data_IF_434004044659
#
_entry.id   IF_434004044659
#
_cell.length_a   1.000
_cell.length_b   1.000
_cell.length_c   1.000
_cell.angle_alpha   90.00
_cell.angle_beta   90.00
_cell.angle_gamma   90.00
#
_symmetry.space_group_name_H-M   'P 1'
#
loop_
_entity.id
_entity.type
_entity.pdbx_description
1 polymer ?
#
# COMPACT_ATOMS: atom_id res chain seq x y z
N UNK A 1 -7.25 -23.78 6.67
CA UNK A 1 -6.38 -23.36 5.96
C UNK A 1 -6.50 -21.84 5.97
N UNK A 2 -6.19 -20.79 6.16
CA UNK A 2 -6.24 -19.59 5.71
C UNK A 2 -6.10 -18.53 3.99
N UNK A 3 -7.04 -19.14 3.84
CA UNK A 3 -6.90 -18.51 2.25
C UNK A 3 -6.57 -17.21 2.36
N UNK A 4 -5.17 -16.47 2.32
CA UNK A 4 -4.70 -15.19 2.03
C UNK A 4 -4.93 -15.27 0.50
N UNK A 5 -5.62 -14.21 0.09
CA UNK A 5 -6.15 -13.96 -1.41
C UNK A 5 -4.69 -13.38 -2.36
N UNK A 6 -3.16 -12.86 -1.68
CA UNK A 6 -2.36 -12.44 -1.80
C UNK A 6 -1.31 -13.69 -1.10
N UNK A 7 0.10 -13.72 -1.76
CA UNK A 7 1.29 -14.86 -1.45
C UNK A 7 1.07 -13.85 -0.43
N UNK A 8 2.14 -14.48 0.79
CA UNK A 8 3.16 -13.76 1.79
C UNK A 8 4.29 -13.35 1.56
N UNK A 9 4.76 -13.23 0.34
CA UNK A 9 6.06 -12.81 0.12
C UNK A 9 5.40 -11.40 -0.39
N UNK A 10 4.29 -10.98 -0.40
CA UNK A 10 3.82 -9.65 -1.19
C UNK A 10 2.53 -9.06 -0.62
N UNK A 11 2.89 -9.92 1.42
CA UNK A 11 1.97 -8.87 2.30
C UNK A 11 2.55 -7.84 2.33
N UNK A 12 2.82 -6.26 1.85
CA UNK A 12 3.36 -5.33 1.99
C UNK A 12 2.76 -4.48 3.02
N UNK A 13 3.26 -3.87 3.95
CA UNK A 13 2.19 -2.97 5.39
C UNK A 13 2.67 -1.49 4.45
N UNK A 14 1.04 -1.20 4.23
CA UNK A 14 0.54 -0.03 3.58
C UNK A 14 -0.08 1.19 4.75
N UNK A 15 -0.76 0.64 5.81
CA UNK A 15 -1.22 1.51 6.63
C UNK A 15 -0.88 0.78 8.22
N UNK A 16 -1.34 1.70 9.34
CA UNK A 16 -0.79 1.56 10.54
C UNK A 16 -1.17 2.05 11.19
N UNK A 17 -1.74 1.78 12.71
CA UNK A 17 -2.85 2.67 14.20
C UNK A 17 -2.06 3.26 14.29
N UNK A 18 -0.65 3.31 14.88
CA UNK A 18 0.48 4.06 15.45
C UNK A 18 1.81 3.58 15.20
N UNK A 19 2.80 3.79 16.26
CA UNK A 19 4.30 4.24 16.14
C UNK A 19 4.25 2.89 16.74
N UNK A 20 3.89 2.26 17.53
CA UNK A 20 4.14 1.08 17.58
C UNK A 20 4.00 -0.20 16.99
N UNK A 21 2.56 0.14 16.41
CA UNK A 21 2.73 -1.08 14.97
C UNK A 21 3.57 -1.03 14.25
N UNK A 22 3.92 0.23 13.75
CA UNK A 22 5.00 0.57 12.86
C UNK A 22 6.28 -0.65 13.53
N UNK A 23 6.68 -0.49 14.57
CA UNK A 23 7.76 -1.05 15.44
C UNK A 23 7.66 -2.30 15.13
N UNK A 24 6.94 -2.67 15.34
CA UNK A 24 6.17 -4.23 16.16
C UNK A 24 6.01 -4.77 14.71
N UNK A 25 5.52 -3.98 13.78
CA UNK A 25 5.39 -5.19 12.29
C UNK A 25 6.16 -4.49 10.82
N UNK A 26 6.69 -3.51 11.04
CA UNK A 26 7.52 -3.10 9.97
C UNK A 26 8.98 -2.98 10.04
N UNK A 27 9.37 -2.32 10.92
CA UNK A 27 11.03 -1.83 10.88
C UNK A 27 11.21 -0.80 12.32
N UNK A 28 12.72 0.33 12.23
CA UNK A 28 12.73 1.10 13.09
C UNK A 28 12.32 2.19 12.28
N UNK A 29 11.88 2.92 13.56
CA UNK A 29 11.61 4.58 12.87
C UNK A 29 13.08 5.25 13.18
N UNK A 30 13.96 6.00 11.84
CA UNK A 30 14.87 5.99 12.49
C UNK A 30 15.54 7.30 12.12
N UNK A 31 13.74 8.10 11.97
CA UNK A 31 13.61 9.90 11.89
C UNK A 31 12.45 10.11 12.23
N UNK A 32 12.16 11.16 12.99
CA UNK A 32 10.60 11.64 13.24
C UNK A 32 10.58 13.10 12.26
N UNK A 33 9.95 13.46 10.98
CA UNK A 33 10.51 13.97 9.96
C UNK A 33 8.88 15.30 10.73
N UNK A 34 8.10 14.89 11.17
CA UNK A 34 7.27 15.83 12.06
C UNK A 34 6.63 14.75 13.06
N UNK A 35 6.62 15.64 14.31
CA UNK A 35 6.09 14.77 15.60
C UNK A 35 4.24 13.99 15.79
N UNK A 36 4.03 12.86 15.51
CA UNK A 36 2.88 12.40 15.29
C UNK A 36 2.24 12.36 14.23
N UNK A 37 2.99 13.23 13.22
CA UNK A 37 2.41 13.23 11.81
C UNK A 37 3.21 12.53 10.70
N UNK A 38 4.58 12.55 10.63
CA UNK A 38 5.79 11.79 9.71
C UNK A 38 6.64 11.16 10.45
N UNK A 39 6.70 9.94 9.60
CA UNK A 39 7.94 9.40 10.04
C UNK A 39 8.97 8.63 9.03
N UNK A 40 9.96 8.69 9.12
CA UNK A 40 11.54 7.54 8.34
C UNK A 40 11.42 6.21 9.12
N UNK A 41 10.80 5.32 8.46
CA UNK A 41 11.11 3.94 9.02
C UNK A 41 12.06 2.90 7.76
N UNK A 42 12.65 2.75 8.42
CA UNK A 42 14.04 1.32 8.26
C UNK A 42 12.91 0.15 8.13
N UNK A 43 12.58 -0.36 6.93
CA UNK A 43 12.06 -1.56 6.89
C UNK A 43 13.10 -2.72 7.33
N UNK A 44 12.35 -3.59 8.13
CA UNK A 44 13.07 -4.89 8.46
C UNK A 44 13.33 -5.82 6.81
N UNK A 45 13.99 -7.06 7.02
CA UNK A 45 14.59 -7.55 5.76
C UNK A 45 13.13 -8.32 5.66
N UNK A 46 12.83 -8.01 3.91
CA UNK A 46 11.61 -8.25 3.20
C UNK A 46 11.44 -9.86 3.25
N UNK A 47 10.51 -10.67 3.56
CA UNK A 47 10.25 -11.87 2.63
C UNK A 47 11.12 -12.36 1.57
N UNK A 48 11.44 -13.38 1.52
CA UNK A 48 11.90 -13.85 0.03
C UNK A 48 11.17 -14.04 -1.05
N UNK A 49 11.30 -13.65 -1.99
CA UNK A 49 10.20 -13.81 -3.39
C UNK A 49 10.10 -15.09 -3.77
N UNK A 50 8.57 -15.32 -3.62
CA UNK A 50 8.62 -16.14 -5.21
C UNK A 50 8.99 -16.30 -6.28
N UNK A 51 9.80 -16.76 -7.09
CA UNK A 51 10.28 -16.75 -8.20
C UNK A 51 9.28 -16.85 -9.03
N UNK A 52 8.49 -17.45 -8.76
CA UNK A 52 7.31 -18.37 -10.46
C UNK A 52 6.16 -17.10 -10.09
N UNK A 53 6.21 -16.18 -9.41
CA UNK A 53 5.13 -15.11 -9.60
C UNK A 53 5.58 -13.83 -10.35
N UNK A 54 4.90 -14.12 -11.15
CA UNK A 54 4.79 -12.88 -12.36
C UNK A 54 4.85 -11.04 -12.00
N UNK A 55 4.53 -10.99 -10.94
CA UNK A 55 4.42 -9.69 -10.21
C UNK A 55 5.95 -9.18 -9.91
N UNK A 56 6.74 -10.21 -9.91
CA UNK A 56 8.74 -9.85 -9.81
C UNK A 56 9.26 -9.63 -10.52
N UNK A 57 8.82 -9.32 -12.00
CA UNK A 57 9.24 -9.71 -12.93
C UNK A 57 8.56 -7.91 -13.92
N UNK A 58 7.69 -7.28 -13.56
CA UNK A 58 7.38 -5.95 -13.20
C UNK A 58 9.12 -5.11 -13.03
N UNK A 59 8.74 -3.63 -13.36
CA UNK A 59 9.72 -2.92 -12.84
C UNK A 59 9.46 -1.97 -11.51
N UNK A 60 10.11 -1.76 -11.16
CA UNK A 60 9.86 -1.04 -10.11
C UNK A 60 9.50 -1.92 -8.55
N UNK A 61 10.25 -3.21 -8.65
CA UNK A 61 9.16 -3.79 -7.81
C UNK A 61 9.72 -4.16 -6.16
N UNK A 62 11.00 -3.42 -6.33
CA UNK A 62 11.88 -2.90 -4.89
C UNK A 62 10.88 -1.81 -4.13
N UNK A 63 9.86 -1.59 -4.84
CA UNK A 63 8.71 -0.07 -4.09
C UNK A 63 8.10 -1.21 -3.05
N UNK A 64 7.74 -2.49 -3.44
CA UNK A 64 7.51 -2.93 -2.24
C UNK A 64 7.85 -2.70 -1.00
N UNK A 65 8.92 -3.27 -1.18
CA UNK A 65 9.89 -3.33 0.15
C UNK A 65 11.10 -2.20 0.33
N UNK A 66 10.92 -1.09 -0.37
CA UNK A 66 12.33 -0.16 -0.45
C UNK A 66 12.53 -0.16 1.59
N UNK A 67 13.83 -0.56 1.11
CA UNK A 67 14.55 -0.08 3.23
C UNK A 67 14.25 1.29 3.37
N UNK A 68 13.89 2.25 2.99
CA UNK A 68 13.63 3.82 3.60
C UNK A 68 11.99 3.95 2.97
N UNK A 69 10.94 3.98 4.04
CA UNK A 69 9.47 4.43 3.92
C UNK A 69 9.66 5.63 4.34
N UNK A 70 8.50 6.19 4.24
CA UNK A 70 7.74 7.50 4.38
C UNK A 70 6.64 6.99 4.74
N UNK A 71 6.20 7.59 6.22
CA UNK A 71 5.00 6.95 6.79
C UNK A 71 4.10 8.88 7.24
N UNK A 72 2.81 8.91 7.34
CA UNK A 72 2.12 9.99 7.34
C UNK A 72 1.25 9.63 7.86
N UNK A 73 0.31 11.00 8.91
CA UNK A 73 -0.74 10.80 9.14
C UNK A 73 -1.96 11.25 8.35
N UNK A 74 -2.77 11.00 7.96
CA UNK A 74 -4.04 10.87 7.10
C UNK A 74 -4.29 12.32 6.85
N UNK A 75 -4.22 12.91 8.23
CA UNK A 75 -4.50 14.63 8.33
C UNK A 75 -2.99 15.48 7.66
N UNK A 76 -1.95 15.15 7.57
CA UNK A 76 -1.12 15.77 7.27
C UNK A 76 -0.87 15.94 5.76
N UNK A 77 -0.69 17.21 5.46
CA UNK A 77 -0.56 18.39 4.25
C UNK A 77 0.81 18.64 3.89
N UNK A 78 1.62 18.16 4.90
CA UNK A 78 3.34 18.88 4.22
C UNK A 78 3.77 17.12 3.76
N UNK A 79 3.30 16.57 3.96
CA UNK A 79 3.77 14.69 3.43
C UNK A 79 4.94 14.96 2.36
N UNK A 80 4.23 15.73 1.05
CA UNK A 80 5.72 15.90 0.30
C UNK A 80 7.17 16.47 0.15
N UNK A 81 6.64 17.58 1.29
CA UNK A 81 7.58 18.26 1.66
C UNK A 81 8.76 16.78 2.74
N UNK A 82 8.04 15.94 3.85
CA UNK A 82 8.44 15.32 4.11
C UNK A 82 9.23 14.40 3.42
N UNK A 83 8.60 14.23 2.03
CA UNK A 83 8.68 12.84 1.30
C UNK A 83 10.31 13.10 0.65
N UNK A 84 10.22 14.76 0.81
CA UNK A 84 11.94 15.16 -0.23
C UNK A 84 12.59 15.06 0.83
N UNK A 85 12.47 15.85 2.12
CA UNK A 85 13.72 15.60 3.06
C UNK A 85 14.15 14.35 3.69
N UNK A 86 13.44 13.37 3.27
CA UNK A 86 13.79 11.82 3.67
C UNK A 86 14.15 11.05 2.41
N UNK A 87 14.08 11.21 1.20
CA UNK A 87 14.50 10.73 -0.12
C UNK A 87 15.05 11.23 -1.10
N UNK A 88 14.93 12.79 -0.79
CA UNK A 88 15.77 13.61 -1.76
C UNK A 88 14.75 14.10 -3.32
N UNK A 89 14.95 14.99 -3.60
CA UNK A 89 14.40 15.86 -4.54
C UNK A 89 14.16 15.17 -5.94
N UNK A 90 15.41 14.17 -6.09
CA UNK A 90 15.09 13.18 -7.28
C UNK A 90 14.37 11.95 -7.36
N UNK A 91 13.69 11.63 -6.24
CA UNK A 91 12.88 10.68 -5.91
C UNK A 91 11.70 10.96 -6.28
N UNK A 92 11.17 11.95 -6.62
CA UNK A 92 9.55 12.52 -7.29
C UNK A 92 9.86 13.03 -8.03
N UNK A 93 11.28 13.60 -9.04
CA UNK A 93 11.27 13.92 -9.99
C UNK A 93 9.96 13.23 -11.36
N UNK A 94 9.22 14.22 -11.55
CA UNK A 94 7.99 13.69 -12.79
C UNK A 94 6.95 12.81 -11.99
N UNK A 95 6.66 12.65 -10.92
CA UNK A 95 6.38 11.96 -9.86
C UNK A 95 5.49 12.71 -9.26
N UNK A 96 4.22 12.08 -8.76
CA UNK A 96 3.76 12.95 -7.13
C UNK A 96 3.60 11.71 -6.38
N UNK A 97 3.68 12.29 -5.32
CA UNK A 97 3.81 11.56 -3.81
C UNK A 97 1.89 11.29 -3.73
N UNK A 98 2.03 9.85 -3.56
CA UNK A 98 0.80 9.29 -3.32
C UNK A 98 0.92 8.65 -1.85
N UNK A 99 -0.60 8.64 -1.13
CA UNK A 99 -0.90 8.00 -0.13
C UNK A 99 -1.21 6.24 -0.46
N UNK A 100 -0.62 5.21 -0.15
CA UNK A 100 -1.07 4.03 -0.89
C UNK A 100 -2.27 3.83 -0.61
N UNK A 101 -2.82 4.25 0.87
CA UNK A 101 -4.03 3.82 1.56
C UNK A 101 -5.21 5.15 1.27
N UNK A 102 -6.22 5.18 1.06
CA UNK A 102 -7.41 6.24 1.25
C UNK A 102 -7.06 6.89 2.31
N UNK A 103 -7.16 8.14 2.27
CA UNK A 103 -6.71 9.34 3.72
C UNK A 103 -8.09 8.74 4.49
N UNK A 104 -9.49 8.86 3.81
CA UNK A 104 -10.74 8.88 4.45
C UNK A 104 -10.83 7.63 5.33
N UNK A 105 -10.62 6.68 4.30
CA UNK A 105 -10.93 5.34 4.40
C UNK A 105 -9.85 5.15 6.28
N UNK A 106 -9.03 5.59 6.09
CA UNK A 106 -7.45 5.59 7.17
C UNK A 106 -8.42 6.02 8.82
N UNK A 107 -8.86 7.53 8.07
CA UNK A 107 -9.49 7.82 9.30
C UNK A 107 -10.64 7.80 9.66
N UNK A 108 -11.93 6.93 9.10
CA UNK A 108 -12.83 6.37 9.69
C UNK A 108 -12.80 4.76 9.91
N UNK A 109 -11.29 4.31 10.35
CA UNK A 109 -10.85 3.06 10.57
C UNK A 109 -9.94 3.34 11.75
N UNK A 110 -9.78 4.71 11.87
CA UNK A 110 -8.23 5.38 13.17
C UNK A 110 -7.01 4.42 12.51
N UNK A 111 -7.12 4.41 11.61
CA UNK A 111 -5.32 4.47 10.99
C UNK A 111 -4.61 5.85 10.98
N UNK A 112 -3.34 5.77 12.57
CA UNK A 112 -3.06 7.26 12.52
C UNK A 112 -1.82 6.73 11.25
N UNK A 113 -1.23 6.56 10.02
CA UNK A 113 -0.63 6.19 9.67
C UNK A 113 -0.31 5.70 8.53
N UNK A 114 0.29 6.22 7.47
CA UNK A 114 -0.27 5.88 5.51
C UNK A 114 1.14 5.80 5.08
N UNK A 115 1.54 4.56 4.28
CA UNK A 115 2.42 4.65 3.79
C UNK A 115 2.43 5.77 2.42
N UNK A 116 3.66 6.00 2.26
CA UNK A 116 3.63 6.92 1.02
C UNK A 116 4.56 6.05 -0.26
N UNK A 117 4.25 6.73 -1.84
CA UNK A 117 5.10 6.13 -2.61
C UNK A 117 4.83 7.35 -4.02
N UNK A 118 6.67 7.36 -4.47
CA UNK A 118 6.02 8.22 -5.59
C UNK A 118 5.66 7.44 -7.12
N UNK A 119 4.35 7.83 -7.77
CA UNK A 119 3.91 7.70 -8.80
C UNK A 119 3.39 8.27 -9.86
N UNK A 120 3.59 7.40 -11.11
CA UNK A 120 2.77 9.17 -12.49
C UNK A 120 1.73 9.33 -12.00
N UNK A 121 1.43 10.55 -12.56
CA UNK A 121 0.24 11.24 -12.53
C UNK A 121 -0.97 10.79 -12.86
N UNK A 122 -0.92 10.01 -14.21
CA UNK A 122 -1.65 8.68 -14.65
C UNK A 122 -2.62 8.12 -13.87
N UNK A 123 -1.28 6.86 -12.90
CA UNK A 123 -1.85 6.39 -12.07
C UNK A 123 -2.31 6.42 -10.73
N UNK A 124 -1.87 7.78 -10.39
CA UNK A 124 -2.90 8.49 -9.14
C UNK A 124 -4.22 8.94 -9.41
N UNK A 125 -4.71 9.07 -10.67
CA UNK A 125 -5.93 9.60 -11.43
C UNK A 125 -6.91 8.46 -11.55
N UNK A 126 -6.03 7.56 -11.69
CA UNK A 126 -6.92 6.13 -12.30
C UNK A 126 -7.21 5.49 -10.87
N UNK A 127 -6.52 5.47 -9.81
CA UNK A 127 -7.43 4.97 -8.42
C UNK A 127 -8.82 5.44 -8.28
N UNK A 128 -9.26 6.72 -8.09
CA UNK A 128 -10.04 8.05 -7.33
C UNK A 128 -11.56 6.87 -7.60
N UNK A 129 -11.61 6.04 -8.69
CA UNK A 129 -13.23 5.49 -8.67
C UNK A 129 -13.35 4.41 -7.30
N UNK A 130 -12.85 3.57 -7.49
CA UNK A 130 -12.29 2.61 -6.15
C UNK A 130 -12.70 3.10 -4.87
N UNK A 131 -11.61 4.39 -4.73
CA UNK A 131 -11.45 5.23 -3.49
C UNK A 131 -13.09 5.28 -3.04
N UNK A 132 -14.02 6.26 -3.51
CA UNK A 132 -14.72 6.88 -3.46
C UNK A 132 -15.86 5.21 -2.64
N UNK A 133 -15.89 4.15 -3.90
CA UNK A 133 -17.18 3.23 -3.79
C UNK A 133 -16.10 2.26 -2.11
N UNK A 134 -15.61 2.48 -1.65
CA UNK A 134 -14.77 1.52 -0.93
C UNK A 134 -15.03 2.72 0.79
N UNK A 135 -15.24 4.21 0.75
CA UNK A 135 -15.57 4.72 1.73
C UNK A 135 -16.62 4.61 2.19
N UNK A 136 -17.91 4.18 1.12
CA UNK A 136 -18.94 3.93 1.35
C UNK A 136 -19.15 2.74 2.26
N UNK A 137 -18.45 1.71 2.13
CA UNK A 137 -18.24 0.12 2.56
C UNK A 137 -17.86 0.52 4.03
N UNK A 138 -16.64 1.56 3.84
CA UNK A 138 -16.29 1.58 4.78
C UNK A 138 -16.96 2.13 6.35
N UNK A 139 -17.15 3.27 5.57
CA UNK A 139 -18.66 3.93 6.30
C UNK A 139 -19.60 3.34 7.65
N UNK A 140 -19.73 2.25 7.00
CA UNK A 140 -20.49 1.11 7.09
C UNK A 140 -20.42 0.62 8.26
N UNK A 141 -18.86 0.05 8.71
CA UNK A 141 -18.46 -0.56 10.26
C UNK A 141 -17.76 0.34 10.74
N UNK A 142 -17.26 1.25 9.85
CA UNK A 142 -16.41 2.71 11.16
C UNK A 142 -15.41 2.14 11.68
N UNK A 143 -14.99 1.13 11.17
CA UNK A 143 -13.62 0.25 11.63
C UNK A 143 -14.03 -0.69 13.07
N UNK A 144 -15.04 -1.27 12.94
CA UNK A 144 -15.33 -1.66 14.06
C UNK A 144 -14.48 -2.79 14.20
N UNK A 145 -14.68 -3.79 12.94
CA UNK A 145 -14.06 -5.14 12.56
C UNK A 145 -12.34 -4.71 12.46
N UNK A 146 -11.86 -3.86 12.57
CA UNK A 146 -10.76 -3.80 12.86
C UNK A 146 -10.42 -3.69 14.64
N UNK A 147 -11.21 -3.16 15.11
CA UNK A 147 -10.65 -2.82 16.85
C UNK A 147 -11.42 -4.18 17.20
N UNK A 148 -12.48 -4.90 16.57
CA UNK A 148 -13.00 -6.13 17.57
C UNK A 148 -11.98 -7.45 17.07
N UNK A 149 -10.90 -7.22 16.48
CA UNK A 149 -9.90 -7.61 16.00
C UNK A 149 -8.31 -7.91 16.26
N UNK A 150 -8.30 -6.97 16.59
CA UNK A 150 -7.04 -6.20 16.97
C UNK A 150 -6.06 -5.93 15.93
N UNK A 151 -6.94 -5.55 14.76
CA UNK A 151 -5.87 -5.74 13.71
C UNK A 151 -5.26 -3.96 13.79
N UNK A 152 -3.69 -3.96 14.04
CA UNK A 152 -2.65 -3.11 14.25
C UNK A 152 -2.35 -2.52 12.91
N UNK A 153 -1.96 -3.73 11.88
CA UNK A 153 -1.70 -3.54 10.54
C UNK A 153 -2.48 -3.45 9.02
N UNK A 154 -2.73 -3.09 8.36
CA UNK A 154 -3.00 -3.35 7.36
C UNK A 154 -2.42 -3.65 5.48
N UNK A 155 -2.40 -4.72 5.30
CA UNK A 155 -1.50 -5.19 4.12
C UNK A 155 -1.93 -4.60 2.29
N UNK A 156 -1.54 -4.33 1.28
CA UNK A 156 -1.45 -3.76 0.47
C UNK A 156 -2.94 -5.37 -0.58
N UNK A 157 -3.70 -4.58 -0.84
CA UNK A 157 -4.57 -5.27 -1.67
C UNK A 157 -3.66 -5.64 -3.28
N UNK A 158 -4.52 -6.00 -4.38
CA UNK A 158 -4.06 -5.89 -5.35
C UNK A 158 -4.09 -4.98 -6.15
N UNK A 159 -5.26 -4.20 -6.02
CA UNK A 159 -5.22 -2.23 -6.22
C UNK A 159 -3.97 -1.57 -5.83
N UNK A 160 -3.62 -1.96 -4.32
CA UNK A 160 -2.76 -1.06 -3.91
C UNK A 160 -1.41 -1.52 -4.26
N UNK A 161 -1.13 -2.63 -4.75
CA UNK A 161 0.32 -3.51 -5.39
C UNK A 161 0.50 -2.80 -6.64
N UNK A 162 -0.49 -3.14 -7.46
CA UNK A 162 -0.50 -2.46 -8.71
C UNK A 162 -0.31 -0.77 -9.32
N UNK A 163 -0.99 0.13 -7.73
CA UNK A 163 -0.79 1.54 -7.93
C UNK A 163 0.76 1.42 -7.78
N UNK A 164 1.28 0.78 -6.76
CA UNK A 164 2.42 1.03 -6.28
C UNK A 164 3.36 0.51 -7.54
N UNK A 165 3.24 -0.16 -8.18
CA UNK A 165 4.00 -0.74 -9.43
C UNK A 165 4.19 0.45 -10.80
N UNK A 166 3.08 1.78 -10.52
CA UNK A 166 2.79 2.99 -11.43
C UNK A 166 1.50 2.07 -12.60
N UNK A 167 1.22 1.17 -12.06
CA UNK A 167 -0.13 0.67 -13.17
C UNK A 167 -1.19 1.45 -13.18
N UNK A 168 -1.72 2.09 -14.35
CA UNK A 168 -3.00 2.49 -14.56
C UNK A 168 -3.75 1.27 -14.28
N UNK A 169 -5.08 1.97 -13.37
CA UNK A 169 -6.13 1.21 -13.29
C UNK A 169 -6.71 1.81 -13.92
N UNK A 170 -7.47 0.90 -15.38
CA UNK A 170 -8.90 1.55 -15.31
C UNK A 170 -9.34 1.50 -14.50
N UNK A 171 -10.92 2.19 -14.75
CA UNK A 171 -11.53 2.58 -13.56
C UNK A 171 -12.72 1.49 -13.12
N UNK A 172 -12.43 0.67 -13.55
CA UNK A 172 -13.37 -0.62 -13.51
C UNK A 172 -12.76 -1.51 -12.13
N UNK A 173 -13.35 -1.84 -10.80
CA UNK A 173 -12.85 -2.91 -10.10
C UNK A 173 -12.33 -4.29 -10.73
N UNK A 174 -13.15 -4.86 -12.06
CA UNK A 174 -12.96 -5.97 -12.62
C UNK A 174 -11.58 -5.83 -13.21
N UNK A 175 -11.10 -4.83 -13.84
CA UNK A 175 -9.66 -5.15 -14.75
C UNK A 175 -8.70 -5.01 -13.71
N UNK A 176 -8.59 -4.22 -12.57
CA UNK A 176 -7.70 -4.60 -11.57
C UNK A 176 -7.56 -5.64 -10.70
N UNK A 177 -8.63 -6.33 -10.47
CA UNK A 177 -9.11 -7.80 -10.04
C UNK A 177 -8.01 -8.67 -10.78
N UNK A 178 -8.13 -8.70 -12.34
CA UNK A 178 -7.54 -9.70 -13.36
C UNK A 178 -6.11 -9.04 -13.37
N UNK A 179 -5.87 -8.08 -13.78
CA UNK A 179 -4.76 -7.86 -14.09
C UNK A 179 -4.03 -8.06 -13.06
N UNK A 180 -4.02 -8.01 -11.74
CA UNK A 180 -3.40 -8.13 -10.44
C UNK A 180 -3.29 -9.51 -9.57
N UNK A 181 -4.67 -10.78 -10.18
CA UNK A 181 -4.91 -12.31 -10.02
C UNK A 181 -3.69 -12.70 -10.75
N UNK A 182 -3.58 -12.32 -12.39
CA UNK A 182 -3.10 -12.98 -13.48
C UNK A 182 -1.43 -12.69 -12.71
N UNK A 183 -0.98 -11.82 -11.92
CA UNK A 183 0.23 -11.09 -11.53
C UNK A 183 0.79 -12.07 -10.35
N UNK A 184 0.04 -12.57 -9.54
CA UNK A 184 0.30 -13.04 -8.26
C UNK A 184 -0.22 -14.31 -8.42
N UNK A 185 -0.84 -15.21 -9.53
CA UNK A 185 -0.87 -16.52 -9.50
C UNK A 185 0.19 -17.36 -10.52
N UNK A 186 0.62 -18.55 -9.20
CA UNK A 186 1.39 -19.65 -9.97
C UNK A 186 1.23 -19.89 -11.51
N UNK A 187 1.97 -19.78 -12.74
CA UNK A 187 1.04 -20.30 -14.31
C UNK A 187 1.03 -21.85 -13.92
N UNK A 188 -0.18 -22.51 -14.58
CA UNK A 188 -0.47 -23.42 -14.49
C UNK A 188 -1.00 -24.45 -13.41
N UNK A 189 -1.64 -23.43 -12.40
CA UNK A 189 -2.92 -24.12 -11.11
C UNK A 189 -4.28 -23.48 -11.59
N UNK A 190 -4.85 -23.24 -12.34
CA UNK A 190 -6.12 -22.74 -12.44
C UNK A 190 -6.78 -23.70 -13.19
N UNK A 191 -7.86 -23.98 -12.73
CA UNK A 191 -9.15 -24.84 -13.81
C UNK A 191 -9.14 -23.81 -14.91
N UNK A 192 -9.24 -25.04 -15.96
CA UNK A 192 -10.12 -24.18 -17.36
C UNK A 192 -10.95 -23.41 -17.17
N UNK A 193 -10.71 -22.21 -17.58
CA UNK A 193 -12.28 -21.09 -17.57
C UNK A 193 -13.26 -21.75 -18.43
N UNK A 194 -14.21 -22.40 -18.39
CA UNK A 194 -15.25 -22.93 -19.47
C UNK A 194 -15.06 -21.51 -20.54
N UNK A 195 -15.51 -22.00 -21.67
CA UNK A 195 -15.44 -20.90 -22.89
C UNK A 195 -16.66 -20.52 -22.92
#
# INVERSE_FOLDING_TARGET
MNEWVVPECLHVPIVAVDEQAIEAHIGDIVEVLSPGKALLVKMDPPPVRDPRLEIWSQYDTDIFFDPLQVWVSPGYTRYRKAYIRAKGQVSVAGKVVHHVYNRRMAVLRDYGFIRLVPISRGANSSSGYTEQWGVEHAAYDNGERRRKRDLRIQYADLGDLLVMLDVKLGGGVQEVVRLGQNLIEIPGKRPKQPE
#
